data_IF_177920545082
#
_entry.id   IF_177920545082
#
_cell.length_a   1.000
_cell.length_b   1.000
_cell.length_c   1.000
_cell.angle_alpha   90.00
_cell.angle_beta   90.00
_cell.angle_gamma   90.00
#
_symmetry.space_group_name_H-M   'P 1'
#
loop_
_entity.id
_entity.type
_entity.pdbx_description
1 polymer ?
#
# COMPACT_ATOMS: atom_id res chain seq x y z
N UNK A 1 47.79 14.50 15.61
CA UNK A 1 47.21 15.11 14.78
C UNK A 1 46.99 13.24 13.84
N UNK A 2 45.89 12.84 13.82
CA UNK A 2 45.13 12.21 13.09
C UNK A 2 44.12 11.67 13.57
N UNK A 3 43.34 11.67 12.70
CA UNK A 3 41.40 11.51 12.80
C UNK A 3 41.29 9.72 12.40
N UNK A 4 41.48 8.81 12.81
CA UNK A 4 40.85 7.42 12.35
C UNK A 4 39.40 7.24 13.30
N UNK A 5 38.21 8.42 12.65
CA UNK A 5 37.86 7.75 11.99
C UNK A 5 36.54 6.56 13.09
N UNK A 6 36.08 7.17 13.93
CA UNK A 6 34.74 6.93 14.20
C UNK A 6 34.10 5.67 13.72
N UNK A 7 34.09 4.73 13.62
CA UNK A 7 32.71 3.92 13.44
C UNK A 7 31.50 4.39 14.21
N UNK A 8 31.02 5.20 13.31
CA UNK A 8 29.81 5.74 13.57
C UNK A 8 29.11 4.64 12.79
N UNK A 9 28.52 3.46 13.58
CA UNK A 9 27.62 2.79 12.67
C UNK A 9 26.46 3.35 11.80
N UNK A 10 26.92 3.25 10.73
CA UNK A 10 26.12 3.20 10.34
C UNK A 10 24.66 2.42 10.05
N UNK A 11 24.44 2.17 11.55
CA UNK A 11 23.00 1.74 11.37
C UNK A 11 22.14 3.31 11.31
N UNK A 12 21.81 3.49 9.94
CA UNK A 12 20.77 4.35 9.31
C UNK A 12 19.72 4.25 10.37
N UNK A 13 19.70 5.39 11.21
CA UNK A 13 18.49 5.65 11.64
C UNK A 13 17.73 6.09 10.28
N UNK A 14 16.65 5.30 9.53
CA UNK A 14 15.96 5.60 9.09
C UNK A 14 14.75 6.51 10.27
N UNK A 15 15.20 7.24 10.04
CA UNK A 15 14.83 8.56 10.87
C UNK A 15 13.10 8.41 11.11
N UNK A 16 12.49 7.75 12.49
CA UNK A 16 11.42 7.72 13.09
C UNK A 16 10.21 8.30 11.97
N UNK A 17 10.87 9.49 11.67
CA UNK A 17 9.83 10.57 10.63
C UNK A 17 9.51 9.50 8.87
N UNK A 18 10.50 9.12 8.74
CA UNK A 18 10.84 8.78 7.18
C UNK A 18 9.60 7.38 7.35
N UNK A 19 9.93 6.41 8.63
CA UNK A 19 9.23 5.46 8.75
C UNK A 19 7.73 5.53 8.56
N UNK A 20 7.16 6.29 9.89
CA UNK A 20 6.03 6.81 9.55
C UNK A 20 5.43 7.30 8.56
N UNK A 21 5.91 8.35 7.76
CA UNK A 21 5.60 9.24 6.37
C UNK A 21 5.37 7.51 5.41
N UNK A 22 6.43 6.41 5.16
CA UNK A 22 5.98 5.49 4.65
C UNK A 22 5.25 4.81 4.48
N UNK A 23 4.81 4.03 6.34
CA UNK A 23 3.79 3.89 7.15
C UNK A 23 2.32 4.59 6.22
N UNK A 24 2.56 5.80 6.76
CA UNK A 24 1.45 6.67 6.30
C UNK A 24 0.56 6.51 4.78
N UNK A 25 1.59 6.75 4.11
CA UNK A 25 1.32 6.66 2.80
C UNK A 25 0.79 5.00 2.04
N UNK A 26 1.76 4.42 2.50
CA UNK A 26 1.42 3.04 2.20
C UNK A 26 -0.35 2.25 2.62
N UNK A 27 -0.47 2.90 3.95
CA UNK A 27 -1.95 3.22 4.45
C UNK A 27 -2.77 4.03 3.51
N UNK A 28 -2.52 5.10 3.03
CA UNK A 28 -3.66 5.91 2.39
C UNK A 28 -3.30 4.99 1.13
N UNK A 29 -2.95 5.20 0.61
CA UNK A 29 -2.65 4.33 -0.84
C UNK A 29 -3.33 3.13 -0.73
N UNK A 30 -3.09 2.25 0.45
CA UNK A 30 -4.38 0.77 0.27
C UNK A 30 -5.18 1.19 0.68
N UNK A 31 -6.14 2.33 1.28
CA UNK A 31 -7.09 2.71 1.41
C UNK A 31 -7.86 3.13 0.30
N UNK A 32 -6.93 4.27 -0.70
CA UNK A 32 -7.33 4.64 -2.12
C UNK A 32 -8.04 3.50 -2.77
N UNK A 33 -7.06 2.41 -2.87
CA UNK A 33 -6.84 1.59 -3.49
C UNK A 33 -8.77 0.98 -3.22
N UNK A 34 -8.64 0.27 -2.09
CA UNK A 34 -9.95 -0.32 -1.26
C UNK A 34 -11.37 0.35 -1.86
N UNK A 35 -11.12 1.96 -2.03
CA UNK A 35 -12.15 2.51 -2.24
C UNK A 35 -12.33 2.64 -3.75
N UNK A 36 -11.54 2.43 -4.88
CA UNK A 36 -11.34 2.36 -5.59
C UNK A 36 -12.34 0.92 -6.38
N UNK A 37 -11.93 0.07 -5.46
CA UNK A 37 -12.81 -1.19 -5.76
C UNK A 37 -13.99 -1.21 -5.67
N UNK A 38 -14.16 -0.79 -4.21
CA UNK A 38 -15.73 -0.35 -3.64
C UNK A 38 -16.74 0.11 -4.66
N UNK A 39 -16.16 1.18 -5.52
CA UNK A 39 -17.18 2.13 -6.63
C UNK A 39 -17.41 1.18 -7.99
N UNK A 40 -16.15 0.21 -8.02
CA UNK A 40 -16.03 -0.56 -9.25
C UNK A 40 -17.25 -1.56 -8.93
N UNK A 41 -17.19 -2.39 -7.76
CA UNK A 41 -18.44 -3.00 -7.32
C UNK A 41 -19.41 -2.18 -6.65
N UNK A 42 -19.79 -1.15 -6.89
CA UNK A 42 -20.87 -0.66 -7.07
C UNK A 42 -21.93 -1.04 -8.08
N UNK A 43 -20.91 -0.74 -9.42
CA UNK A 43 -22.12 -1.43 -10.85
C UNK A 43 -21.87 -2.52 -11.18
N UNK A 44 -21.14 -3.57 -9.89
CA UNK A 44 -21.37 -5.46 -10.28
C UNK A 44 -22.85 -5.64 -10.27
N UNK A 45 -23.23 -6.45 -11.30
CA UNK A 45 -24.83 -6.93 -11.17
C UNK A 45 -24.68 -8.35 -10.92
N UNK A 46 -23.48 -8.82 -9.79
CA UNK A 46 -23.50 -10.26 -9.68
C UNK A 46 -24.74 -11.05 -8.99
N UNK A 47 -25.18 -12.19 -9.46
CA UNK A 47 -26.58 -12.63 -8.64
C UNK A 47 -26.25 -14.03 -8.11
N UNK A 48 -24.86 -13.72 -8.28
CA UNK A 48 -24.44 -14.81 -6.89
C UNK A 48 -23.05 -14.87 -6.74
N UNK A 49 -22.66 -15.86 -5.60
CA UNK A 49 -21.49 -15.98 -4.40
C UNK A 49 -20.32 -15.59 -6.28
N UNK A 50 -20.22 -16.65 -6.72
CA UNK A 50 -18.78 -17.28 -7.60
C UNK A 50 -18.82 -15.73 -8.60
N UNK A 51 -19.82 -14.98 -9.04
CA UNK A 51 -20.21 -13.88 -9.86
C UNK A 51 -19.21 -12.80 -9.24
N UNK A 52 -19.95 -12.80 -7.92
CA UNK A 52 -19.23 -11.51 -6.85
C UNK A 52 -18.11 -11.53 -6.70
N UNK A 53 -17.34 -12.92 -6.94
CA UNK A 53 -16.06 -13.37 -6.28
C UNK A 53 -15.41 -13.12 -7.78
N UNK A 54 -15.62 -13.25 -8.77
CA UNK A 54 -15.32 -13.12 -10.11
C UNK A 54 -14.90 -11.54 -10.58
N UNK A 55 -16.13 -10.77 -9.95
CA UNK A 55 -16.20 -9.36 -10.27
C UNK A 55 -14.97 -8.58 -9.38
N UNK A 56 -15.15 -8.99 -8.07
CA UNK A 56 -14.15 -8.67 -6.96
C UNK A 56 -12.95 -8.47 -7.36
N UNK A 57 -12.19 -10.08 -7.87
CA UNK A 57 -10.83 -10.00 -8.13
C UNK A 57 -10.73 -9.36 -9.45
N UNK A 58 -11.88 -9.21 -10.30
CA UNK A 58 -11.59 -7.88 -11.54
C UNK A 58 -11.18 -6.64 -11.47
N UNK A 59 -11.98 -6.22 -9.92
CA UNK A 59 -11.75 -5.10 -9.95
C UNK A 59 -10.93 -4.92 -9.20
N UNK A 60 -10.26 -5.73 -8.46
CA UNK A 60 -8.93 -5.63 -7.94
C UNK A 60 -7.66 -5.54 -8.72
N UNK A 61 -7.75 -6.06 -9.52
CA UNK A 61 -6.90 -6.44 -10.62
C UNK A 61 -6.48 -4.89 -11.54
N UNK A 62 -7.86 -4.32 -11.79
CA UNK A 62 -7.83 -3.09 -12.58
C UNK A 62 -7.30 -1.76 -11.67
N UNK A 63 -7.64 -1.97 -10.39
CA UNK A 63 -6.67 -0.96 -9.83
C UNK A 63 -5.29 -1.26 -8.94
N UNK A 64 -4.61 -2.41 -9.04
CA UNK A 64 -3.47 -2.57 -8.63
C UNK A 64 -2.86 -2.64 -10.23
N UNK A 65 -3.09 -2.68 -11.08
CA UNK A 65 -2.30 -2.54 -12.45
C UNK A 65 -1.21 -3.97 -13.18
#
# INVERSE_FOLDING_TARGET
MSQRIKAMTTIAYKDATSIEREVRIGWFTSLVRALQVAVIMKASQAKNHAELTADWNKAWRQVEG
#
